data_IF_372681199509
#
_entry.id   IF_372681199509
#
_cell.length_a   1.000
_cell.length_b   1.000
_cell.length_c   1.000
_cell.angle_alpha   90.00
_cell.angle_beta   90.00
_cell.angle_gamma   90.00
#
_symmetry.space_group_name_H-M   'P 1'
#
loop_
_entity.id
_entity.type
_entity.pdbx_description
1 polymer ?
#
# COMPACT_ATOMS: atom_id res chain seq x y z
N UNK A 1 -22.03 16.65 -13.16
CA UNK A 1 -21.87 15.35 -13.27
C UNK A 1 -20.87 14.24 -12.06
N UNK A 2 -21.96 13.40 -11.58
CA UNK A 2 -20.93 13.18 -10.91
C UNK A 2 -19.29 12.49 -11.18
N UNK A 3 -18.13 12.35 -10.17
CA UNK A 3 -17.30 12.48 -10.25
C UNK A 3 -16.70 10.81 -10.03
N UNK A 4 -16.33 9.81 -11.19
CA UNK A 4 -15.81 8.73 -10.77
C UNK A 4 -14.10 8.84 -9.81
N UNK A 5 -14.57 7.83 -8.55
CA UNK A 5 -13.56 7.92 -7.58
C UNK A 5 -12.90 6.62 -8.20
N UNK A 6 -11.41 6.59 -8.52
CA UNK A 6 -10.18 5.55 -8.16
C UNK A 6 -9.47 4.76 -6.85
N UNK A 7 -9.52 3.62 -6.74
CA UNK A 7 -9.32 2.49 -5.87
C UNK A 7 -8.63 1.30 -6.64
N UNK A 8 -8.03 0.49 -5.76
CA UNK A 8 -7.26 -0.41 -5.54
C UNK A 8 -8.53 -1.60 -5.18
N UNK A 9 -8.12 -2.93 -5.49
CA UNK A 9 -9.24 -4.40 -4.86
C UNK A 9 -8.00 -4.19 -3.62
N UNK A 10 -6.70 -4.15 -2.95
CA UNK A 10 -6.65 -4.81 -1.97
C UNK A 10 -5.22 -4.78 -1.70
N UNK A 11 -4.58 -6.45 -2.42
CA UNK A 11 -3.42 -7.18 -1.97
C UNK A 11 -2.21 -6.00 -2.62
N UNK A 12 -1.03 -6.04 -2.50
CA UNK A 12 0.23 -5.22 -2.91
C UNK A 12 1.46 -6.65 -2.45
N UNK A 13 2.14 -6.70 -3.51
CA UNK A 13 3.37 -7.70 -3.22
C UNK A 13 3.93 -7.19 -2.54
N UNK A 14 4.99 -7.93 -0.97
CA UNK A 14 5.09 -7.82 -0.28
C UNK A 14 6.82 -7.66 -0.71
N UNK A 15 7.56 -6.40 -0.45
CA UNK A 15 8.68 -6.11 -1.02
C UNK A 15 9.50 -6.74 -0.09
N UNK A 16 10.94 -7.22 -0.49
CA UNK A 16 12.15 -8.23 -1.00
C UNK A 16 12.66 -7.92 0.74
N UNK A 17 13.12 -6.37 0.81
CA UNK A 17 13.29 -5.82 2.23
C UNK A 17 12.46 -6.10 3.57
N UNK A 18 11.36 -6.68 3.14
CA UNK A 18 10.18 -6.96 4.25
C UNK A 18 10.47 -8.38 4.43
N UNK A 19 10.69 -8.91 3.69
CA UNK A 19 11.08 -10.61 3.74
C UNK A 19 12.42 -10.94 3.70
N UNK A 20 13.01 -10.39 3.84
CA UNK A 20 14.76 -10.23 4.17
C UNK A 20 15.18 -9.74 5.92
N UNK A 21 14.13 -8.49 6.40
CA UNK A 21 14.23 -8.70 7.61
C UNK A 21 12.98 -8.24 8.41
N UNK A 22 12.19 -9.04 8.28
CA UNK A 22 10.77 -8.63 9.02
C UNK A 22 11.22 -7.81 10.51
N UNK A 23 10.62 -6.73 10.81
CA UNK A 23 10.04 -6.39 12.21
C UNK A 23 8.66 -5.53 11.99
N UNK A 24 8.42 -5.04 13.13
CA UNK A 24 7.45 -4.02 13.46
C UNK A 24 7.34 -3.14 12.51
N UNK A 25 8.60 -2.51 12.83
CA UNK A 25 9.00 -0.95 11.86
C UNK A 25 9.04 -1.82 10.39
N UNK A 26 9.57 -2.89 10.14
CA UNK A 26 9.22 -2.93 8.16
C UNK A 26 8.47 -3.03 8.06
N UNK A 27 7.25 -3.27 8.44
CA UNK A 27 6.00 -3.51 8.20
C UNK A 27 5.30 -2.59 8.07
N UNK A 28 5.60 -1.36 9.07
CA UNK A 28 5.04 -0.15 9.16
C UNK A 28 5.24 0.55 7.73
N UNK A 29 6.70 0.78 7.54
CA UNK A 29 7.48 0.96 6.65
C UNK A 29 6.82 0.58 4.75
N UNK A 30 6.32 -0.71 5.10
CA UNK A 30 6.41 -1.52 3.70
C UNK A 30 4.64 -0.87 3.70
N UNK A 31 3.82 -0.77 4.82
CA UNK A 31 2.34 -0.21 4.36
C UNK A 31 2.74 1.19 3.95
N UNK A 32 3.46 2.33 4.82
CA UNK A 32 4.01 3.38 3.79
C UNK A 32 4.05 3.64 2.47
N UNK A 33 4.93 2.63 2.33
CA UNK A 33 5.26 2.50 0.66
C UNK A 33 4.63 2.23 -0.19
N UNK A 34 3.81 1.11 0.04
CA UNK A 34 2.37 1.11 -0.57
C UNK A 34 1.18 2.03 -0.66
N UNK A 35 0.93 2.80 0.78
CA UNK A 35 0.12 4.42 0.47
C UNK A 35 0.27 5.55 -0.29
N UNK A 36 1.84 5.39 -0.25
CA UNK A 36 2.35 7.08 -1.18
C UNK A 36 2.43 6.31 -2.58
N UNK A 37 3.08 4.97 -2.65
CA UNK A 37 2.65 4.97 -4.38
C UNK A 37 1.26 5.36 -4.74
N UNK A 38 0.12 4.81 -3.88
CA UNK A 38 -0.71 4.80 -4.45
C UNK A 38 -1.17 6.55 -4.52
N UNK A 39 -1.16 7.60 -3.18
CA UNK A 39 -1.18 8.96 -3.54
C UNK A 39 -0.20 10.03 -4.49
N UNK A 40 0.92 8.94 -5.02
CA UNK A 40 1.79 9.77 -6.16
C UNK A 40 1.15 9.41 -7.51
N UNK A 41 0.36 8.34 -7.82
CA UNK A 41 0.22 7.41 -8.78
C UNK A 41 -1.63 8.73 -8.68
N UNK A 42 -2.19 9.13 -7.69
CA UNK A 42 -3.74 9.94 -7.70
C UNK A 42 -4.37 8.85 -7.75
N UNK A 43 -4.75 7.82 -7.31
CA UNK A 43 -5.55 6.90 -6.49
C UNK A 43 -6.48 7.64 -5.67
N UNK A 44 -7.90 7.81 -5.93
CA UNK A 44 -8.86 8.44 -4.86
C UNK A 44 -9.19 8.00 -3.34
N UNK A 45 -9.15 6.57 -3.40
CA UNK A 45 -9.54 5.97 -1.74
C UNK A 45 -7.83 4.94 -2.25
N UNK A 46 -6.91 4.82 -1.24
CA UNK A 46 -6.21 4.17 -0.83
C UNK A 46 -6.26 2.77 -0.03
N UNK A 47 -5.53 1.53 -0.30
CA UNK A 47 -5.05 0.86 0.37
C UNK A 47 -4.08 0.48 1.77
N UNK A 48 -3.85 0.03 2.22
CA UNK A 48 -2.67 -0.33 2.86
C UNK A 48 -1.82 -1.79 2.68
N UNK A 49 -2.78 -2.30 1.78
CA UNK A 49 -1.89 -4.11 1.09
C UNK A 49 -1.83 -4.70 1.12
N UNK A 50 -3.22 -5.09 2.18
CA UNK A 50 -3.16 -6.04 3.40
C UNK A 50 -1.65 -6.88 3.65
N UNK A 51 -1.04 -5.98 4.04
CA UNK A 51 0.17 -6.41 4.17
C UNK A 51 0.50 -7.36 6.02
N UNK A 52 -0.31 -6.89 6.68
CA UNK A 52 -0.99 -7.63 8.05
C UNK A 52 -1.60 -9.11 8.04
N UNK A 53 -1.99 -9.52 6.97
CA UNK A 53 -2.47 -11.03 6.87
C UNK A 53 -0.97 -12.08 6.96
#
# INVERSE_FOLDING_TARGET
>A
MPRIRTTVVGSYPIPDWLVANPSEQALIDATRVVISTQEQAGVDVVCDGELYR
#
